data_IF_085914490947
#
_entry.id   IF_085914490947
#
_cell.length_a   1.000
_cell.length_b   1.000
_cell.length_c   1.000
_cell.angle_alpha   90.00
_cell.angle_beta   90.00
_cell.angle_gamma   90.00
#
_symmetry.space_group_name_H-M   'P 1'
#
loop_
_entity.id
_entity.type
_entity.pdbx_description
1 polymer ?
#
# COMPACT_ATOMS: atom_id res chain seq x y z
N UNK A 1 -1.16 23.22 -12.83
CA UNK A 1 -2.18 23.48 -12.94
C UNK A 1 -3.37 22.40 -12.97
N UNK A 2 -2.99 22.06 -14.44
CA UNK A 2 -3.69 20.88 -15.61
C UNK A 2 -4.44 19.66 -14.42
N UNK A 3 -3.27 19.20 -13.96
CA UNK A 3 -3.24 17.53 -13.12
C UNK A 3 -5.03 17.56 -13.05
N UNK A 4 -5.22 18.26 -11.56
CA UNK A 4 -6.48 17.98 -10.83
C UNK A 4 -7.63 18.74 -11.58
N UNK A 5 -7.54 19.36 -12.67
CA UNK A 5 -8.81 19.47 -13.34
C UNK A 5 -9.73 18.62 -14.15
N UNK A 6 -8.73 17.41 -15.00
CA UNK A 6 -9.18 16.64 -15.77
C UNK A 6 -9.86 15.57 -14.91
N UNK A 7 -9.09 15.16 -13.59
CA UNK A 7 -9.70 14.14 -12.21
C UNK A 7 -11.08 14.58 -12.22
N UNK A 8 -11.36 16.19 -12.10
CA UNK A 8 -12.98 16.86 -12.20
C UNK A 8 -13.98 16.58 -13.27
N UNK A 9 -13.45 16.63 -14.30
CA UNK A 9 -14.31 16.02 -15.86
C UNK A 9 -14.32 14.85 -15.19
N UNK A 10 -13.43 13.54 -14.90
CA UNK A 10 -13.42 12.07 -14.98
C UNK A 10 -14.20 11.48 -14.04
N UNK A 11 -15.98 10.84 -14.32
CA UNK A 11 -16.35 9.95 -13.11
C UNK A 11 -16.17 8.38 -13.77
N UNK A 12 -15.76 7.32 -12.77
CA UNK A 12 -16.11 5.81 -13.13
C UNK A 12 -15.57 6.09 -14.72
N UNK A 13 -14.64 6.14 -15.16
CA UNK A 13 -14.10 6.54 -16.63
C UNK A 13 -14.60 6.79 -17.54
N UNK A 14 -15.59 7.90 -17.42
CA UNK A 14 -16.75 8.43 -17.96
C UNK A 14 -15.78 10.31 -18.27
N UNK A 15 -15.85 10.50 -19.18
CA UNK A 15 -15.22 11.56 -19.35
C UNK A 15 -16.06 12.68 -20.01
N UNK A 16 -16.42 13.71 -19.38
CA UNK A 16 -17.22 15.07 -19.69
C UNK A 16 -16.49 16.17 -20.45
N UNK A 17 -17.04 16.16 -22.01
CA UNK A 17 -16.11 17.35 -22.37
C UNK A 17 -16.41 18.74 -21.81
N UNK A 18 -17.67 19.47 -21.52
CA UNK A 18 -17.98 20.09 -21.32
C UNK A 18 -17.91 20.56 -19.50
N UNK A 19 -18.21 21.89 -18.97
CA UNK A 19 -18.30 22.07 -17.55
C UNK A 19 -20.17 21.41 -17.46
N UNK A 20 -20.05 20.45 -16.34
CA UNK A 20 -21.26 20.30 -15.94
C UNK A 20 -22.56 21.28 -16.01
N UNK A 21 -22.39 22.22 -15.33
CA UNK A 21 -22.72 23.67 -15.60
C UNK A 21 -24.09 23.69 -16.66
N UNK A 22 -22.90 23.39 -18.12
CA UNK A 22 -23.54 23.88 -19.67
C UNK A 22 -24.66 23.06 -19.79
N UNK A 23 -24.25 21.69 -19.16
CA UNK A 23 -25.44 20.47 -19.29
C UNK A 23 -26.55 20.65 -18.41
N UNK A 24 -26.61 21.22 -17.37
CA UNK A 24 -27.52 21.57 -16.58
C UNK A 24 -28.03 22.66 -17.16
N UNK A 25 -27.59 23.70 -17.68
CA UNK A 25 -28.24 24.73 -18.47
C UNK A 25 -29.12 24.14 -19.81
N UNK A 26 -28.25 23.47 -20.36
CA UNK A 26 -29.10 22.65 -21.21
C UNK A 26 -30.44 22.11 -21.03
N UNK A 27 -30.25 21.23 -20.15
CA UNK A 27 -31.39 20.63 -19.46
C UNK A 27 -32.30 21.18 -18.54
N UNK A 28 -32.54 22.62 -18.11
CA UNK A 28 -33.16 23.33 -17.74
C UNK A 28 -34.00 24.06 -18.23
N UNK A 29 -33.66 24.88 -19.50
CA UNK A 29 -34.14 25.11 -21.21
C UNK A 29 -34.46 24.40 -22.16
N UNK A 30 -34.66 23.09 -21.96
CA UNK A 30 -35.51 21.95 -22.32
C UNK A 30 -36.84 21.66 -21.48
N UNK A 31 -36.66 21.55 -20.14
CA UNK A 31 -37.48 21.31 -19.07
C UNK A 31 -38.63 22.54 -18.96
N UNK A 32 -38.02 24.01 -19.01
CA UNK A 32 -38.78 24.89 -19.44
C UNK A 32 -39.57 24.91 -20.56
N UNK A 33 -38.97 24.53 -21.86
CA UNK A 33 -39.93 24.41 -23.03
C UNK A 33 -40.83 22.73 -23.15
N UNK A 34 -40.45 22.03 -22.86
CA UNK A 34 -41.54 21.19 -21.87
C UNK A 34 -42.65 21.57 -21.32
N UNK A 35 -42.37 22.49 -20.25
CA UNK A 35 -43.73 22.25 -19.81
C UNK A 35 -44.68 23.59 -20.31
N UNK A 36 -44.13 24.62 -21.29
CA UNK A 36 -44.80 25.36 -21.85
C UNK A 36 -45.01 25.12 -23.66
N UNK A 37 -45.75 23.83 -23.48
CA UNK A 37 -45.64 23.81 -25.12
C UNK A 37 -46.68 24.45 -25.91
N UNK A 38 -47.61 25.37 -25.91
CA UNK A 38 -48.28 26.57 -26.42
C UNK A 38 -46.88 27.43 -26.60
N UNK A 39 -46.09 27.43 -26.04
CA UNK A 39 -45.30 28.93 -26.48
C UNK A 39 -44.04 28.46 -27.07
N UNK A 40 -43.60 27.31 -27.06
CA UNK A 40 -42.17 26.62 -27.94
C UNK A 40 -42.60 25.17 -28.58
N UNK A 41 -42.61 24.39 -29.30
CA UNK A 41 -42.58 23.41 -30.14
C UNK A 41 -40.98 22.44 -30.16
N UNK A 42 -40.91 21.23 -29.21
CA UNK A 42 -39.52 20.70 -28.95
C UNK A 42 -39.93 19.71 -30.36
N UNK A 43 -38.73 19.95 -31.08
CA UNK A 43 -38.33 18.71 -32.02
C UNK A 43 -37.91 17.67 -30.98
N UNK A 44 -38.54 16.53 -31.27
CA UNK A 44 -38.61 15.33 -29.84
C UNK A 44 -37.49 14.45 -30.90
N UNK A 45 -37.43 14.38 -32.05
CA UNK A 45 -36.38 13.25 -32.92
C UNK A 45 -35.12 13.68 -32.27
N UNK A 46 -34.46 15.20 -31.90
CA UNK A 46 -33.20 15.70 -31.15
C UNK A 46 -32.90 15.12 -30.14
N UNK A 47 -34.10 14.05 -29.24
CA UNK A 47 -34.12 14.38 -27.56
C UNK A 47 -34.32 13.13 -27.80
N UNK A 48 -34.59 11.91 -28.53
CA UNK A 48 -35.00 10.65 -28.38
C UNK A 48 -34.21 9.73 -27.04
N UNK A 49 -33.18 10.07 -26.93
CA UNK A 49 -32.28 9.48 -26.09
C UNK A 49 -32.37 10.24 -24.41
N UNK A 50 -33.02 11.26 -24.46
CA UNK A 50 -32.72 12.33 -23.00
C UNK A 50 -34.59 11.31 -22.21
N UNK A 51 -35.18 10.63 -22.75
CA UNK A 51 -36.14 10.81 -21.85
C UNK A 51 -37.02 11.77 -21.87
N UNK A 52 -37.95 12.45 -22.38
CA UNK A 52 -38.36 13.82 -22.39
C UNK A 52 -39.18 13.90 -20.86
N UNK A 53 -39.91 12.62 -20.95
CA UNK A 53 -41.15 12.16 -19.51
C UNK A 53 -40.25 12.66 -18.32
N UNK A 54 -38.85 12.20 -18.31
CA UNK A 54 -38.22 12.35 -17.31
C UNK A 54 -37.60 13.85 -17.33
N UNK A 55 -37.27 14.11 -18.01
CA UNK A 55 -36.69 15.83 -18.19
C UNK A 55 -37.48 16.58 -17.59
N UNK A 56 -39.20 16.37 -18.25
CA UNK A 56 -39.98 17.25 -16.97
C UNK A 56 -40.39 17.24 -16.37
N UNK A 57 -40.18 16.23 -15.54
CA UNK A 57 -40.38 15.79 -13.97
C UNK A 57 -39.47 15.35 -13.13
N UNK A 58 -38.47 15.14 -12.92
CA UNK A 58 -36.93 14.81 -12.26
C UNK A 58 -36.24 16.79 -12.19
N UNK A 59 -35.44 16.42 -11.61
CA UNK A 59 -34.49 17.58 -11.00
C UNK A 59 -33.18 17.48 -11.72
N UNK A 60 -32.64 17.92 -12.53
CA UNK A 60 -31.04 17.62 -13.23
C UNK A 60 -30.43 16.37 -12.53
N UNK A 61 -30.29 16.85 -10.99
CA UNK A 61 -29.23 15.66 -10.50
C UNK A 61 -29.65 14.46 -10.35
N UNK A 62 -30.98 14.19 -10.26
CA UNK A 62 -31.10 12.81 -10.71
C UNK A 62 -31.58 12.47 -11.84
N UNK A 63 -31.69 12.85 -12.87
CA UNK A 63 -31.52 12.69 -14.02
C UNK A 63 -30.23 12.57 -14.89
N UNK A 64 -28.87 13.35 -14.23
CA UNK A 64 -27.61 13.09 -14.24
C UNK A 64 -27.18 11.93 -14.09
N UNK A 65 -27.62 11.38 -13.04
CA UNK A 65 -27.05 10.26 -12.62
C UNK A 65 -27.82 9.03 -12.97
N UNK A 66 -29.21 9.07 -13.47
CA UNK A 66 -29.46 7.85 -14.11
C UNK A 66 -29.03 7.68 -15.45
N UNK A 67 -29.35 8.76 -16.36
CA UNK A 67 -29.00 8.66 -17.56
C UNK A 67 -28.07 10.01 -18.03
N UNK A 68 -28.25 11.06 -17.41
CA UNK A 68 -27.29 12.23 -18.56
C UNK A 68 -25.80 12.32 -18.45
N UNK A 69 -25.40 11.34 -17.41
CA UNK A 69 -23.70 11.22 -17.05
C UNK A 69 -23.26 10.20 -18.17
N UNK A 70 -24.11 9.40 -18.85
CA UNK A 70 -24.03 8.10 -19.70
C UNK A 70 -24.04 9.06 -20.94
N UNK A 71 -25.51 9.53 -21.11
CA UNK A 71 -26.03 9.78 -22.70
C UNK A 71 -25.03 11.28 -22.83
N UNK A 72 -24.58 11.86 -22.04
CA UNK A 72 -23.46 13.13 -22.48
C UNK A 72 -21.95 12.73 -22.52
N UNK A 73 -21.55 11.86 -21.61
CA UNK A 73 -20.27 11.82 -21.75
C UNK A 73 -20.12 10.42 -22.46
N UNK A 74 -18.28 10.64 -22.48
CA UNK A 74 -17.71 9.53 -23.48
C UNK A 74 -16.85 8.45 -22.25
N UNK A 75 -17.34 7.44 -22.62
CA UNK A 75 -16.46 6.37 -22.17
C UNK A 75 -15.30 6.11 -22.31
N UNK A 76 -13.91 6.06 -21.56
CA UNK A 76 -12.83 6.16 -22.20
C UNK A 76 -12.06 4.87 -21.93
N UNK A 77 -11.41 4.31 -23.24
CA UNK A 77 -11.13 3.20 -23.08
C UNK A 77 -9.40 2.85 -22.34
N UNK A 78 -9.60 1.52 -21.80
CA UNK A 78 -8.55 1.99 -20.56
C UNK A 78 -7.02 1.03 -20.92
N UNK A 79 -6.26 1.67 -20.02
CA UNK A 79 -4.93 1.12 -21.09
C UNK A 79 -4.76 0.02 -20.13
N UNK A 80 -4.73 -1.55 -21.30
CA UNK A 80 -4.76 -2.91 -21.19
C UNK A 80 -3.42 -3.21 -21.09
N UNK A 81 -3.07 -4.32 -20.42
CA UNK A 81 -1.85 -5.11 -19.83
C UNK A 81 -1.72 -6.23 -20.94
N UNK A 82 -0.32 -5.69 -21.88
CA UNK A 82 -0.37 -6.69 -23.10
C UNK A 82 0.01 -8.40 -22.58
N UNK A 83 -0.26 -9.32 -22.80
CA UNK A 83 -0.25 -10.78 -22.25
C UNK A 83 -0.03 -11.38 -23.58
N UNK A 84 1.13 -11.74 -24.13
CA UNK A 84 1.98 -12.12 -25.41
C UNK A 84 3.26 -12.63 -25.25
N UNK A 85 2.84 -14.34 -26.08
CA UNK A 85 3.71 -14.97 -26.01
C UNK A 85 4.65 -15.02 -27.24
N UNK A 86 4.77 -13.40 -28.35
CA UNK A 86 5.32 -13.80 -29.18
C UNK A 86 6.69 -13.03 -28.67
N UNK A 87 6.95 -12.20 -27.65
CA UNK A 87 8.18 -11.78 -27.12
C UNK A 87 8.22 -12.36 -25.81
N UNK A 88 9.66 -12.66 -25.24
CA UNK A 88 9.62 -13.35 -23.85
C UNK A 88 9.71 -11.68 -23.57
N UNK A 89 8.57 -11.31 -22.16
CA UNK A 89 8.87 -10.22 -21.63
C UNK A 89 10.11 -10.23 -20.76
N UNK A 90 10.25 -9.14 -21.00
CA UNK A 90 12.00 -9.17 -19.36
C UNK A 90 11.02 -9.38 -17.91
N UNK A 91 11.98 -10.20 -17.33
CA UNK A 91 11.75 -10.48 -15.78
C UNK A 91 12.05 -8.72 -15.26
N UNK A 92 10.52 -8.48 -14.57
CA UNK A 92 9.73 -7.70 -13.66
C UNK A 92 9.77 -6.30 -14.36
N UNK A 93 9.15 -6.48 -15.79
CA UNK A 93 8.68 -5.59 -17.10
C UNK A 93 6.80 -6.01 -17.28
N UNK A 94 6.34 -4.75 -17.74
CA UNK A 94 4.86 -5.06 -17.90
C UNK A 94 4.60 -3.93 -19.35
N UNK A 95 4.49 -4.53 -20.16
CA UNK A 95 4.13 -4.21 -21.56
C UNK A 95 2.30 -3.82 -21.42
N UNK A 96 2.37 -2.27 -22.01
CA UNK A 96 0.67 -1.64 -21.89
C UNK A 96 0.60 -1.41 -23.12
N UNK A 97 -0.76 -1.65 -23.40
CA UNK A 97 -1.21 -0.53 -24.66
C UNK A 97 -2.14 1.00 -24.28
N UNK A 98 -1.91 1.64 -24.65
CA UNK A 98 -2.71 3.16 -24.23
C UNK A 98 -3.18 3.69 -25.13
N UNK A 99 -4.06 3.35 -25.35
CA UNK A 99 -4.93 4.58 -26.07
C UNK A 99 -4.76 6.27 -26.39
N UNK A 100 -4.68 6.15 -27.44
CA UNK A 100 -4.23 7.75 -27.95
C UNK A 100 -5.33 8.74 -27.52
N UNK A 101 -6.44 8.41 -27.63
CA UNK A 101 -7.69 9.71 -27.49
C UNK A 101 -8.50 9.68 -26.27
N UNK A 102 -7.26 9.36 -25.03
CA UNK A 102 -7.98 9.59 -23.58
C UNK A 102 -6.96 10.29 -23.05
N UNK A 103 -7.16 10.95 -21.93
CA UNK A 103 -6.34 11.85 -21.56
C UNK A 103 -5.18 11.53 -21.07
N UNK A 104 -3.78 12.09 -21.12
CA UNK A 104 -2.74 11.47 -20.59
C UNK A 104 -2.43 11.04 -19.07
N UNK A 105 -3.43 12.13 -18.32
CA UNK A 105 -3.28 12.00 -17.00
C UNK A 105 -3.83 10.68 -16.27
N UNK A 106 -5.15 10.34 -17.28
CA UNK A 106 -6.06 8.77 -16.85
C UNK A 106 -5.09 7.86 -17.27
N UNK A 107 -4.23 7.74 -18.50
CA UNK A 107 -3.35 6.86 -18.63
C UNK A 107 -2.26 6.20 -17.62
N UNK A 108 -2.06 8.15 -17.27
CA UNK A 108 -0.86 7.68 -16.08
C UNK A 108 -1.38 6.88 -15.03
N UNK A 109 -2.63 7.50 -14.28
CA UNK A 109 -3.17 6.84 -13.47
C UNK A 109 -3.66 5.59 -13.44
N UNK A 110 -3.71 4.95 -14.64
CA UNK A 110 -3.87 3.73 -15.07
C UNK A 110 -2.59 3.02 -14.89
N UNK A 111 -1.68 3.38 -15.37
CA UNK A 111 -0.84 2.66 -15.36
C UNK A 111 0.13 2.64 -13.84
N UNK A 112 -0.35 3.76 -13.51
CA UNK A 112 0.17 3.93 -11.36
C UNK A 112 -0.18 2.65 -10.84
N UNK A 113 -1.53 2.49 -11.12
CA UNK A 113 -2.07 1.41 -10.53
C UNK A 113 -1.62 -0.56 -10.78
N UNK A 114 -1.53 -0.25 -12.11
CA UNK A 114 -1.06 -1.50 -12.62
C UNK A 114 0.27 -2.07 -12.15
N UNK A 115 1.24 -0.98 -12.17
CA UNK A 115 2.51 -1.11 -11.42
C UNK A 115 2.46 -1.16 -10.06
N UNK A 116 1.82 -1.03 -9.45
CA UNK A 116 1.41 -0.48 -7.81
C UNK A 116 0.96 -2.09 -7.54
N UNK A 117 0.10 -2.46 -8.10
CA UNK A 117 -0.49 -4.05 -7.80
C UNK A 117 0.79 -5.48 -7.68
N UNK A 118 1.50 -4.99 -9.14
CA UNK A 118 2.71 -5.79 -8.69
C UNK A 118 3.74 -5.42 -7.88
N UNK A 119 4.18 -4.50 -8.02
CA UNK A 119 5.46 -4.46 -6.67
C UNK A 119 4.78 -4.75 -5.23
N UNK A 120 3.55 -4.32 -5.15
CA UNK A 120 3.38 -4.72 -3.76
C UNK A 120 3.86 -6.51 -3.57
N UNK A 121 3.19 -7.13 -4.28
CA UNK A 121 3.30 -8.41 -4.53
C UNK A 121 4.26 -8.84 -4.32
N UNK A 122 5.61 -8.34 -4.86
CA UNK A 122 7.11 -7.91 -5.05
C UNK A 122 7.57 -7.83 -3.51
N UNK A 123 6.81 -6.56 -3.01
CA UNK A 123 7.59 -5.95 -1.40
C UNK A 123 7.00 -6.79 -0.83
N UNK A 124 5.58 -7.66 -0.31
CA UNK A 124 5.53 -8.91 0.81
C UNK A 124 6.95 -9.24 1.00
N UNK A 125 7.25 -10.21 -0.18
CA UNK A 125 8.47 -10.68 -0.36
C UNK A 125 9.69 -10.45 0.18
N UNK A 126 9.76 -8.94 -0.05
CA UNK A 126 11.02 -8.32 0.28
C UNK A 126 11.60 -7.55 1.71
N UNK A 127 10.37 -7.06 2.09
CA UNK A 127 10.05 -5.59 2.66
C UNK A 127 9.38 -5.76 3.99
N UNK A 128 9.69 -7.29 4.82
CA UNK A 128 9.25 -7.49 6.01
C UNK A 128 10.84 -6.21 6.47
N UNK A 129 10.74 -4.87 7.06
CA UNK A 129 12.04 -3.96 7.39
C UNK A 129 13.04 -5.20 7.41
N UNK A 130 13.93 -5.06 7.16
CA UNK A 130 15.32 -5.72 7.58
C UNK A 130 15.70 -5.02 8.55
N UNK A 131 15.02 -5.60 9.80
CA UNK A 131 16.08 -5.56 11.18
C UNK A 131 17.22 -5.77 11.16
N UNK A 132 18.09 -5.28 10.54
CA UNK A 132 19.62 -5.58 10.52
C UNK A 132 20.11 -5.75 11.66
N UNK A 133 19.35 -4.88 12.58
CA UNK A 133 19.99 -4.86 14.03
C UNK A 133 19.52 -6.10 14.56
N UNK A 134 18.70 -6.38 14.49
CA UNK A 134 17.85 -7.55 15.00
C UNK A 134 18.80 -9.15 14.82
N UNK A 135 18.63 -9.33 13.49
CA UNK A 135 19.61 -10.45 12.85
C UNK A 135 21.25 -10.06 13.00
N UNK A 136 22.09 -8.93 13.57
CA UNK A 136 23.21 -8.93 13.90
C UNK A 136 22.62 -9.24 15.90
N UNK A 137 22.35 -8.93 16.41
CA UNK A 137 21.86 -9.29 17.57
C UNK A 137 21.59 -11.36 17.42
N UNK A 138 21.12 -11.76 16.97
CA UNK A 138 20.69 -13.29 16.52
C UNK A 138 22.35 -14.04 16.29
N UNK A 139 22.94 -13.57 15.42
CA UNK A 139 24.23 -14.06 14.90
C UNK A 139 24.97 -14.08 16.19
N UNK A 140 25.48 -12.66 16.49
CA UNK A 140 26.05 -12.58 18.04
C UNK A 140 25.90 -13.52 19.09
N UNK A 141 24.00 -13.83 18.92
CA UNK A 141 23.74 -14.77 19.95
C UNK A 141 24.41 -16.33 19.85
N UNK A 142 24.20 -16.24 18.83
CA UNK A 142 24.63 -17.76 18.00
C UNK A 142 25.95 -18.14 18.13
N UNK A 143 26.83 -16.79 18.13
CA UNK A 143 28.54 -17.04 18.45
C UNK A 143 28.89 -17.29 20.24
N UNK A 144 28.10 -16.30 20.95
CA UNK A 144 28.08 -16.30 22.38
C UNK A 144 27.63 -18.04 22.38
N UNK A 145 26.54 -18.29 22.13
CA UNK A 145 26.56 -19.45 22.67
C UNK A 145 27.48 -20.90 22.70
N UNK A 146 27.96 -20.91 21.14
CA UNK A 146 28.95 -21.55 20.59
C UNK A 146 30.32 -21.52 21.24
N UNK A 147 30.25 -20.64 21.77
CA UNK A 147 31.70 -20.13 22.87
C UNK A 147 31.54 -20.45 24.62
N UNK A 148 30.13 -21.01 24.68
CA UNK A 148 29.61 -22.12 25.96
C UNK A 148 29.81 -20.58 26.88
N UNK A 149 29.42 -19.63 26.94
CA UNK A 149 29.21 -18.37 27.91
C UNK A 149 27.50 -18.80 28.63
N UNK A 150 27.98 -18.83 29.53
CA UNK A 150 26.90 -18.43 30.71
C UNK A 150 25.59 -17.42 30.11
N UNK A 151 24.11 -17.77 30.63
CA UNK A 151 22.93 -16.79 30.16
C UNK A 151 23.02 -15.59 30.30
N UNK A 152 23.66 -15.14 31.55
CA UNK A 152 24.13 -13.95 32.14
C UNK A 152 24.89 -13.26 31.69
N UNK A 153 25.79 -14.10 31.05
CA UNK A 153 27.33 -13.29 30.28
C UNK A 153 26.50 -13.25 28.84
N UNK A 154 26.01 -13.72 28.22
CA UNK A 154 25.34 -13.38 27.43
C UNK A 154 24.75 -12.30 27.11
N UNK A 155 23.92 -12.59 27.91
CA UNK A 155 23.14 -11.05 28.40
C UNK A 155 24.05 -9.67 28.33
N UNK A 156 24.99 -10.05 28.97
CA UNK A 156 26.04 -8.44 29.73
C UNK A 156 26.61 -8.34 27.82
N UNK A 157 26.86 -8.90 27.06
CA UNK A 157 27.58 -9.02 25.96
C UNK A 157 26.52 -8.35 24.99
N UNK A 158 25.34 -8.62 24.71
CA UNK A 158 24.21 -8.40 23.52
C UNK A 158 23.96 -6.81 24.44
N UNK A 159 23.61 -6.72 25.62
CA UNK A 159 23.23 -5.04 26.16
C UNK A 159 24.53 -4.60 25.82
N UNK A 160 25.51 -4.49 26.46
CA UNK A 160 26.86 -3.83 26.08
C UNK A 160 26.80 -3.45 24.03
N UNK A 161 26.68 -4.21 23.49
CA UNK A 161 26.48 -4.51 22.04
C UNK A 161 25.60 -3.37 21.47
N UNK A 162 23.84 -3.68 22.27
CA UNK A 162 23.18 -2.61 21.93
C UNK A 162 23.66 -0.96 22.56
N UNK A 163 24.08 -0.73 23.28
CA UNK A 163 24.63 0.44 24.19
C UNK A 163 25.73 0.96 22.67
N UNK A 164 26.64 0.51 22.73
CA UNK A 164 27.97 1.21 21.08
C UNK A 164 26.78 1.18 20.25
N UNK A 165 25.74 0.81 19.54
CA UNK A 165 24.74 0.87 18.31
C UNK A 165 24.35 2.31 18.53
N UNK A 166 23.73 1.98 19.68
CA UNK A 166 23.05 3.21 20.05
C UNK A 166 23.91 4.95 20.13
N UNK A 167 24.63 4.81 20.86
CA UNK A 167 26.26 5.66 20.82
C UNK A 167 26.32 5.68 19.42
N UNK A 168 26.88 5.12 18.68
CA UNK A 168 27.35 5.41 17.27
C UNK A 168 26.18 6.26 16.32
N UNK A 169 24.99 5.82 16.37
CA UNK A 169 23.73 6.34 15.42
C UNK A 169 22.91 7.39 16.14
N UNK A 170 23.13 7.91 17.07
CA UNK A 170 22.25 8.67 17.41
C UNK A 170 20.69 9.04 17.43
N UNK A 171 19.98 9.92 17.21
CA UNK A 171 18.81 10.18 16.61
C UNK A 171 18.64 9.13 15.83
N UNK A 172 19.55 9.21 14.84
CA UNK A 172 19.16 8.41 13.58
C UNK A 172 18.68 6.65 13.76
N UNK A 173 18.79 6.17 14.81
CA UNK A 173 18.39 4.56 15.31
C UNK A 173 16.48 4.80 15.58
N UNK A 174 16.34 3.74 14.58
CA UNK A 174 15.10 3.43 14.75
C UNK A 174 14.45 2.69 15.88
N UNK A 175 15.21 2.64 16.92
CA UNK A 175 14.97 2.22 18.20
C UNK A 175 14.91 3.61 19.49
N UNK A 176 13.60 3.22 19.98
CA UNK A 176 13.70 4.06 21.36
C UNK A 176 14.73 3.48 22.07
N UNK A 177 15.59 4.49 22.74
CA UNK A 177 16.29 4.40 24.31
C UNK A 177 16.04 4.11 25.21
N UNK A 178 14.31 4.29 25.51
CA UNK A 178 14.07 3.56 26.23
C UNK A 178 13.95 1.88 26.64
N UNK A 179 13.64 1.69 24.97
CA UNK A 179 13.80 -0.14 24.68
C UNK A 179 14.84 -1.10 25.26
N UNK A 180 16.34 -0.33 25.54
CA UNK A 180 17.42 -0.78 25.96
C UNK A 180 16.79 -1.45 27.01
N UNK A 181 16.16 -1.06 28.08
CA UNK A 181 15.78 -1.30 29.43
C UNK A 181 14.53 -2.37 29.38
N UNK A 182 13.60 -2.31 28.22
CA UNK A 182 13.22 -3.64 27.90
C UNK A 182 13.84 -4.48 27.23
N UNK A 183 15.06 -4.90 26.41
CA UNK A 183 15.55 -5.52 26.14
C UNK A 183 16.34 -6.84 26.81
N UNK A 184 16.15 -7.96 26.76
CA UNK A 184 16.61 -9.23 27.41
C UNK A 184 16.25 -8.77 29.13
N UNK A 185 15.12 -8.22 29.51
CA UNK A 185 15.03 -7.82 30.84
C UNK A 185 14.81 -8.69 31.70
N UNK A 186 15.85 -8.39 32.27
CA UNK A 186 16.73 -9.46 33.82
C UNK A 186 17.15 -8.32 34.59
N UNK A 187 15.97 -8.38 35.80
CA UNK A 187 16.53 -7.65 36.68
C UNK A 187 17.04 -8.50 37.82
N UNK A 188 18.00 -8.70 38.06
CA UNK A 188 18.65 -9.49 39.54
C UNK A 188 18.02 -8.73 40.82
N UNK A 189 17.01 -9.64 41.43
CA UNK A 189 16.54 -8.52 42.14
C UNK A 189 17.50 -8.70 43.97
N UNK A 190 17.74 -7.71 44.26
CA UNK A 190 18.27 -8.34 45.52
C UNK A 190 17.47 -8.61 46.59
N UNK A 191 16.48 -9.12 46.87
CA UNK A 191 15.66 -9.82 47.80
C UNK A 191 15.27 -11.19 47.63
N UNK A 192 15.48 -11.41 49.05
CA UNK A 192 14.86 -13.00 49.61
C UNK A 192 14.30 -13.80 48.91
N UNK A 193 13.18 -13.85 47.68
CA UNK A 193 12.83 -14.46 47.19
C UNK A 193 12.95 -15.35 45.71
N UNK A 194 13.67 -16.35 46.16
CA UNK A 194 14.45 -17.61 45.46
C UNK A 194 13.44 -17.56 44.32
N UNK A 195 12.07 -17.78 44.03
CA UNK A 195 11.00 -18.06 42.76
C UNK A 195 11.16 -17.42 42.21
N UNK A 196 10.81 -15.89 42.08
CA UNK A 196 10.73 -14.65 41.29
C UNK A 196 12.09 -14.73 40.18
N UNK A 197 13.51 -15.06 41.20
CA UNK A 197 14.82 -14.88 40.32
C UNK A 197 14.65 -16.34 39.02
N UNK A 198 14.21 -17.41 39.59
CA UNK A 198 14.13 -18.81 38.93
C UNK A 198 13.40 -18.62 37.27
N UNK A 199 11.87 -17.64 37.63
CA UNK A 199 11.50 -17.17 36.70
C UNK A 199 12.13 -16.55 35.71
N UNK A 200 12.33 -15.26 35.71
CA UNK A 200 13.51 -14.51 35.46
C UNK A 200 14.62 -14.93 34.48
N UNK A 201 14.92 -15.92 35.37
CA UNK A 201 16.60 -16.68 34.31
C UNK A 201 15.62 -17.45 33.09
N UNK A 202 14.31 -18.22 33.25
CA UNK A 202 13.66 -19.32 32.39
C UNK A 202 13.63 -18.12 30.93
N UNK A 203 12.66 -16.79 31.67
CA UNK A 203 13.12 -16.12 30.38
C UNK A 203 13.44 -15.62 29.39
N UNK A 204 14.77 -15.58 30.68
CA UNK A 204 16.27 -15.11 29.99
C UNK A 204 16.34 -15.85 29.00
N UNK A 205 16.56 -17.33 29.17
CA UNK A 205 16.58 -18.65 28.47
C UNK A 205 16.02 -18.27 27.44
N UNK A 206 14.64 -18.24 27.52
CA UNK A 206 13.87 -18.49 26.26
C UNK A 206 14.02 -17.43 25.08
N UNK A 207 13.98 -16.17 25.46
CA UNK A 207 14.88 -15.48 24.76
C UNK A 207 15.84 -15.59 24.03
N UNK A 208 17.40 -15.42 24.73
CA UNK A 208 18.24 -16.05 23.75
C UNK A 208 17.95 -17.47 23.26
N UNK A 209 17.18 -18.63 23.34
CA UNK A 209 16.94 -19.77 22.68
C UNK A 209 16.31 -19.29 21.37
N UNK A 210 15.82 -18.49 21.64
CA UNK A 210 15.04 -17.80 20.06
C UNK A 210 15.80 -16.85 19.40
N UNK A 211 16.62 -15.99 20.14
CA UNK A 211 17.36 -15.27 19.29
C UNK A 211 18.63 -16.57 18.73
N UNK A 212 18.99 -17.31 19.12
CA UNK A 212 19.77 -18.61 18.45
C UNK A 212 18.96 -19.22 17.27
N UNK A 213 17.50 -19.82 17.62
CA UNK A 213 17.16 -20.35 16.57
C UNK A 213 16.74 -19.63 15.25
N UNK A 214 16.30 -18.77 15.42
CA UNK A 214 16.40 -17.85 14.64
C UNK A 214 17.76 -17.45 13.82
N UNK A 215 19.03 -17.22 14.62
CA UNK A 215 20.19 -17.29 13.61
C UNK A 215 20.37 -18.59 13.00
N UNK A 216 19.77 -19.73 13.35
CA UNK A 216 20.02 -21.08 13.21
C UNK A 216 19.20 -21.10 11.19
N UNK A 217 18.24 -20.53 11.68
CA UNK A 217 17.21 -20.48 10.33
C UNK A 217 17.83 -19.50 9.43
N UNK A 218 18.32 -18.49 9.93
CA UNK A 218 19.03 -17.70 9.01
C UNK A 218 20.41 -17.81 8.17
N UNK A 219 21.17 -18.97 8.90
CA UNK A 219 21.93 -19.32 8.58
C UNK A 219 22.18 -20.63 7.56
N UNK A 220 20.72 -21.43 8.06
CA UNK A 220 20.99 -22.58 6.89
C UNK A 220 20.22 -21.46 5.48
N UNK A 221 19.07 -20.95 5.89
CA UNK A 221 18.82 -19.90 4.62
C UNK A 221 20.33 -19.75 3.60
N UNK A 222 20.97 -18.73 4.18
CA UNK A 222 22.42 -18.76 3.19
C UNK A 222 22.59 -19.39 2.93
N UNK A 223 22.95 -20.48 3.85
CA UNK A 223 23.85 -21.94 2.81
C UNK A 223 22.75 -22.19 1.75
N UNK A 224 21.75 -22.05 1.31
CA UNK A 224 20.58 -22.24 0.56
C UNK A 224 20.74 -20.68 -0.80
N UNK A 225 21.57 -20.12 -0.09
CA UNK A 225 21.62 -18.55 -1.32
C UNK A 225 20.71 -17.97 -1.10
N UNK A 226 19.88 -17.76 0.41
CA UNK A 226 18.76 -17.25 0.68
C UNK A 226 19.01 -16.10 1.82
N UNK A 227 18.64 -14.69 1.80
CA UNK A 227 19.29 -13.93 2.76
C UNK A 227 18.11 -13.12 2.99
N UNK A 228 17.61 -12.69 4.37
CA UNK A 228 17.53 -13.98 5.45
C UNK A 228 16.51 -14.86 5.24
N UNK A 229 15.54 -14.68 4.57
CA UNK A 229 14.58 -15.78 4.00
C UNK A 229 13.09 -15.79 5.57
N UNK A 230 12.58 -16.83 5.65
CA UNK A 230 11.35 -17.28 6.36
C UNK A 230 12.07 -17.80 7.62
N UNK A 231 12.50 -16.32 8.66
CA UNK A 231 13.02 -17.18 10.25
C UNK A 231 11.68 -17.16 11.25
N UNK A 232 10.79 -16.77 10.72
CA UNK A 232 9.90 -16.68 11.89
C UNK A 232 8.55 -17.81 11.63
N UNK A 233 8.19 -18.60 12.70
CA UNK A 233 7.05 -19.24 12.62
C UNK A 233 6.37 -18.77 13.60
#
# INVERSE_FOLDING_TARGET
MAYQDVFKKLKDNIYIDKKIQIYRLHYNYLKTCLKNPNDFQVDKSKYSNWNLAEVKDLPFDKWWKTRGLRLLGRELETVREIKTNSFNSRPNTVVVEIPTDVPFQFSLKQIKNIIKTKTNNQKQRIDERNHYLKLEDYLKTWHLKKQNYTLREIRRKLSAHRKLILKKRGRRSAMDRTATEKYLKHRPYESVDKTKDLGQIKSLERQINRFRQHADKILENVCKGIFPGKYWN
#
